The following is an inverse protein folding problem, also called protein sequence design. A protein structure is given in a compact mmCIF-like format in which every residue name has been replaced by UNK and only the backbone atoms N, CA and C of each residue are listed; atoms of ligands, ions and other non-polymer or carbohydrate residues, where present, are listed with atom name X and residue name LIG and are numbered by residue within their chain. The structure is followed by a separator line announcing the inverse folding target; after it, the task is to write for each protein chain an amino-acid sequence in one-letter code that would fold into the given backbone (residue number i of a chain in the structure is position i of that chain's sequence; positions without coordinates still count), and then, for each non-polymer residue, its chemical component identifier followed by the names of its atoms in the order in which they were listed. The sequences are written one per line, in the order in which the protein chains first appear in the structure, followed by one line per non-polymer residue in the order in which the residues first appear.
data_IF_141395405370
#
_entry.id   IF_141395405370
#
_cell.length_a   1.000
_cell.length_b   1.000
_cell.length_c   1.000
_cell.angle_alpha   90.00
_cell.angle_beta   90.00
_cell.angle_gamma   90.00
#
_symmetry.space_group_name_H-M   'P 1'
#
loop_
_entity.id
_entity.type
_entity.pdbx_description
1 polymer ?
#
# COMPACT_ATOMS: atom_id res chain seq x y z
N UNK A 1 2.85 51.35 -4.67
CA UNK A 1 2.07 50.49 -4.58
C UNK A 1 2.43 48.93 -5.89
N UNK A 2 3.09 48.34 -5.53
CA UNK A 2 4.13 47.11 -6.01
C UNK A 2 2.86 46.21 -6.11
N UNK A 3 2.49 45.51 -6.93
CA UNK A 3 1.92 44.65 -7.66
C UNK A 3 2.86 43.45 -7.52
N UNK A 4 3.08 42.68 -6.38
CA UNK A 4 3.47 41.75 -6.37
C UNK A 4 3.46 40.16 -7.48
N UNK A 5 3.44 39.80 -8.43
CA UNK A 5 2.94 39.05 -9.11
C UNK A 5 3.84 37.68 -8.95
N UNK A 6 3.30 36.90 -7.84
CA UNK A 6 3.71 35.92 -7.27
C UNK A 6 2.84 34.67 -8.25
N UNK A 7 3.43 34.09 -9.18
CA UNK A 7 2.87 33.09 -10.22
C UNK A 7 2.19 32.11 -9.32
N UNK A 8 0.72 32.23 -9.61
CA UNK A 8 0.29 30.45 -8.23
C UNK A 8 0.52 29.84 -10.13
N UNK A 9 1.15 29.15 -8.87
CA UNK A 9 1.70 27.20 -9.62
C UNK A 9 0.16 26.92 -10.00
N UNK A 10 0.42 26.70 -11.01
CA UNK A 10 -1.01 25.70 -11.76
C UNK A 10 -1.41 24.65 -10.92
N UNK A 11 -2.26 24.92 -9.95
CA UNK A 11 -2.74 23.87 -8.89
C UNK A 11 -4.04 23.79 -10.19
N UNK A 12 -3.86 22.16 -10.98
CA UNK A 12 -5.23 21.87 -11.54
C UNK A 12 -6.21 21.71 -10.62
N UNK A 13 -7.60 22.48 -10.25
CA UNK A 13 -8.69 22.17 -9.90
C UNK A 13 -8.36 23.49 -8.79
N UNK A 14 -9.00 24.45 -8.80
CA UNK A 14 -8.63 26.24 -8.04
C UNK A 14 -9.52 26.93 -8.52
N UNK A 15 -10.86 27.16 -8.03
CA UNK A 15 -11.50 28.56 -8.81
C UNK A 15 -11.07 29.79 -7.53
N UNK A 16 -11.11 30.42 -7.63
CA UNK A 16 -10.45 31.66 -6.90
C UNK A 16 -11.46 32.61 -7.17
N UNK A 17 -12.08 33.47 -6.46
CA UNK A 17 -12.74 34.79 -6.27
C UNK A 17 -12.63 35.94 -5.35
N UNK A 18 -11.95 36.91 -6.32
CA UNK A 18 -11.71 37.73 -5.39
C UNK A 18 -12.82 39.06 -5.45
N UNK A 19 -13.51 39.06 -4.20
CA UNK A 19 -14.70 40.21 -4.06
C UNK A 19 -13.95 41.30 -3.31
N UNK A 20 -13.61 42.61 -3.99
CA UNK A 20 -13.33 43.81 -3.16
C UNK A 20 -14.69 44.76 -3.33
N UNK A 21 -14.11 45.25 -1.65
CA UNK A 21 -15.65 46.50 -1.30
C UNK A 21 -14.36 47.04 -0.10
N UNK A 22 -14.94 48.95 -0.85
CA UNK A 22 -14.21 49.69 -0.28
C UNK A 22 -13.27 49.30 0.63
N UNK A 23 -13.88 48.49 1.46
CA UNK A 23 -13.01 48.63 3.36
C UNK A 23 -12.98 46.89 3.44
N UNK A 24 -13.27 46.24 2.73
CA UNK A 24 -13.08 44.76 2.88
C UNK A 24 -12.56 43.82 1.72
N UNK A 25 -11.57 43.43 1.89
CA UNK A 25 -11.00 43.09 0.61
C UNK A 25 -11.27 40.87 1.32
N UNK A 26 -11.46 40.56 -0.33
CA UNK A 26 -12.32 38.69 0.35
C UNK A 26 -11.72 38.01 -0.10
N UNK A 27 -10.96 37.38 0.00
CA UNK A 27 -10.38 35.91 -0.98
C UNK A 27 -10.71 34.83 -0.42
N UNK A 28 -12.09 34.28 -1.41
CA UNK A 28 -12.21 33.17 -1.41
C UNK A 28 -11.77 32.34 -2.59
N UNK A 29 -11.01 31.18 -2.11
CA UNK A 29 -10.34 29.59 -2.73
C UNK A 29 -11.05 29.01 -2.91
N UNK A 30 -11.55 28.31 -3.55
CA UNK A 30 -12.00 26.47 -3.64
C UNK A 30 -10.93 25.51 -4.44
N UNK A 31 -10.96 24.83 -3.56
CA UNK A 31 -9.70 24.09 -4.01
C UNK A 31 -10.85 22.58 -3.85
N UNK A 32 -10.48 21.82 -5.09
CA UNK A 32 -11.31 20.49 -5.29
C UNK A 32 -10.54 19.92 -5.78
N UNK A 33 -9.15 18.54 -5.03
CA UNK A 33 -8.28 17.91 -6.12
C UNK A 33 -9.26 16.28 -5.97
N UNK A 34 -9.42 15.66 -6.77
CA UNK A 34 -9.72 14.09 -6.65
C UNK A 34 -8.09 13.22 -7.64
N UNK A 35 -7.56 12.56 -6.44
CA UNK A 35 -6.08 12.28 -7.08
C UNK A 35 -6.60 10.87 -6.91
N UNK A 36 -7.08 9.74 -8.05
CA UNK A 36 -7.26 8.27 -8.15
C UNK A 36 -5.53 7.34 -8.25
N UNK A 37 -5.26 7.10 -7.66
CA UNK A 37 -3.85 5.79 -7.75
C UNK A 37 -4.64 4.66 -7.69
N UNK A 38 -4.03 3.76 -9.24
CA UNK A 38 -3.92 2.35 -8.91
C UNK A 38 -3.00 1.50 -9.51
N UNK A 39 -2.37 0.80 -8.31
CA UNK A 39 -1.37 0.22 -8.57
C UNK A 39 -1.90 -1.73 -8.73
N UNK A 40 -1.06 -2.24 -9.78
CA UNK A 40 -1.52 -3.90 -9.37
C UNK A 40 0.03 -4.55 -9.52
N UNK A 41 0.67 -5.33 -8.65
CA UNK A 41 1.80 -6.11 -8.54
C UNK A 41 1.29 -7.34 -8.85
N UNK A 42 1.68 -8.48 -9.29
CA UNK A 42 2.04 -9.57 -9.46
C UNK A 42 3.59 -10.58 -9.40
N UNK A 43 3.41 -11.05 -8.48
CA UNK A 43 4.23 -12.40 -8.21
C UNK A 43 4.30 -13.49 -8.70
N UNK A 44 4.93 -13.91 -9.42
CA UNK A 44 4.33 -15.33 -9.62
C UNK A 44 6.03 -16.67 -9.61
N UNK A 45 6.62 -17.03 -8.48
CA UNK A 45 7.44 -17.97 -7.92
C UNK A 45 7.08 -19.02 -8.49
N UNK A 46 8.33 -20.46 -9.23
CA UNK A 46 8.05 -21.13 -9.35
C UNK A 46 9.31 -22.49 -8.68
N UNK A 47 8.92 -22.94 -8.42
CA UNK A 47 9.67 -24.29 -7.72
C UNK A 47 9.83 -25.44 -8.45
N UNK A 48 10.64 -26.40 -8.30
CA UNK A 48 10.09 -27.79 -8.37
C UNK A 48 10.89 -28.91 -7.11
N UNK A 49 10.74 -30.03 -6.94
CA UNK A 49 10.60 -30.56 -5.86
C UNK A 49 10.54 -32.24 -6.00
N UNK A 50 11.23 -32.41 -5.27
CA UNK A 50 10.83 -34.35 -5.18
C UNK A 50 9.21 -34.32 -4.39
N UNK A 51 9.13 -35.50 -4.51
CA UNK A 51 7.78 -35.77 -3.44
C UNK A 51 8.13 -35.80 -1.67
N UNK A 52 7.93 -35.41 -0.93
CA UNK A 52 8.18 -35.39 0.76
C UNK A 52 9.19 -34.48 0.88
N UNK A 53 9.72 -33.77 -0.65
CA UNK A 53 11.54 -32.91 0.03
C UNK A 53 10.73 -31.43 -0.31
N UNK A 54 11.46 -30.35 0.94
CA UNK A 54 11.01 -28.87 0.98
C UNK A 54 11.94 -28.60 0.30
N UNK A 55 11.31 -27.41 -0.55
CA UNK A 55 12.14 -26.52 -1.82
C UNK A 55 11.89 -25.71 -1.18
N UNK A 56 12.89 -24.29 -1.19
CA UNK A 56 12.31 -22.82 -1.01
C UNK A 56 12.95 -22.07 -1.99
N UNK A 57 12.55 -21.19 -2.32
CA UNK A 57 13.22 -20.02 -3.17
C UNK A 57 12.55 -18.83 -3.05
N UNK A 58 13.61 -17.80 -2.67
CA UNK A 58 13.99 -16.61 -1.88
C UNK A 58 14.06 -15.53 -3.77
N UNK A 59 13.61 -14.60 -3.01
CA UNK A 59 13.79 -12.90 -4.31
C UNK A 59 13.24 -12.20 -3.30
N UNK A 60 14.96 -11.26 -3.44
CA UNK A 60 14.63 -9.82 -2.69
C UNK A 60 15.80 -9.36 -2.79
N UNK A 61 15.72 -8.15 -2.32
CA UNK A 61 16.58 -6.93 -1.69
C UNK A 61 17.11 -7.06 -0.30
N UNK A 62 18.47 -6.91 0.20
CA UNK A 62 19.08 -6.21 1.07
C UNK A 62 19.02 -4.39 1.56
N UNK A 63 18.50 -4.43 2.89
CA UNK A 63 17.88 -3.01 2.93
C UNK A 63 18.59 -2.51 4.11
N UNK A 64 19.87 -1.62 3.80
CA UNK A 64 20.76 -1.13 5.14
C UNK A 64 19.73 -0.25 6.16
N UNK A 65 19.79 -0.69 7.47
CA UNK A 65 19.13 0.22 8.30
C UNK A 65 20.59 0.52 9.11
N UNK A 66 20.16 2.23 9.30
CA UNK A 66 21.31 3.03 9.90
C UNK A 66 21.32 3.01 11.28
N UNK A 67 21.99 2.71 12.61
CA UNK A 67 21.70 3.35 13.59
C UNK A 67 22.81 3.84 14.02
N UNK A 68 22.67 5.06 14.91
CA UNK A 68 23.75 6.52 15.20
C UNK A 68 23.35 5.81 16.63
N UNK A 69 24.32 5.55 17.78
CA UNK A 69 24.83 5.24 19.09
C UNK A 69 25.75 5.60 19.35
N UNK A 70 25.76 6.66 20.28
CA UNK A 70 26.61 7.40 20.94
C UNK A 70 27.93 8.11 20.03
N UNK A 71 27.65 8.34 19.05
CA UNK A 71 27.97 9.14 17.79
C UNK A 71 28.79 7.94 17.18
N UNK A 72 29.11 6.87 17.54
CA UNK A 72 28.97 5.74 16.52
C UNK A 72 28.03 5.19 15.32
N UNK A 73 28.00 5.51 14.16
CA UNK A 73 27.36 4.45 13.10
C UNK A 73 27.28 3.74 12.72
N UNK A 74 26.06 2.43 13.37
CA UNK A 74 26.22 1.08 12.56
C UNK A 74 25.13 0.80 11.94
N UNK A 75 25.71 0.08 11.02
CA UNK A 75 24.91 -0.24 9.81
C UNK A 75 24.17 -1.49 9.68
N UNK A 76 23.09 -2.15 9.86
CA UNK A 76 22.59 -3.59 10.04
C UNK A 76 21.85 -3.53 8.41
N UNK A 77 21.42 -4.99 7.88
CA UNK A 77 20.98 -5.11 6.75
C UNK A 77 20.07 -6.20 7.38
N UNK A 78 19.07 -5.96 6.58
CA UNK A 78 17.73 -6.50 6.70
C UNK A 78 16.89 -7.20 5.27
N UNK A 79 16.53 -8.08 5.38
CA UNK A 79 15.93 -8.56 4.11
C UNK A 79 14.69 -8.36 3.93
N UNK A 80 14.43 -7.70 2.19
CA UNK A 80 13.22 -7.66 2.13
C UNK A 80 12.99 -8.49 0.45
N UNK A 81 12.57 -9.58 0.91
CA UNK A 81 12.19 -10.74 -0.06
C UNK A 81 10.79 -11.12 -0.04
N UNK A 82 10.44 -11.94 -1.62
CA UNK A 82 9.68 -12.69 -1.01
C UNK A 82 10.00 -14.49 -1.61
N UNK A 83 9.70 -14.95 -0.18
CA UNK A 83 10.36 -16.21 0.11
C UNK A 83 9.13 -17.55 0.04
N UNK A 84 8.95 -18.43 -0.46
CA UNK A 84 8.24 -19.31 -0.85
C UNK A 84 9.23 -20.73 -0.11
N UNK A 85 8.34 -21.35 0.56
CA UNK A 85 8.85 -22.88 0.75
C UNK A 85 7.36 -23.82 0.84
N UNK A 86 7.52 -25.04 0.48
CA UNK A 86 6.95 -25.69 -0.20
C UNK A 86 7.03 -27.28 -0.18
N UNK A 87 6.58 -28.14 0.76
CA UNK A 87 6.62 -29.61 0.87
C UNK A 87 5.31 -30.28 0.32
N UNK A 88 5.70 -30.51 -0.83
CA UNK A 88 4.47 -31.32 -1.05
C UNK A 88 4.54 -33.12 -0.39
N UNK A 89 3.38 -33.83 -0.69
CA UNK A 89 3.05 -34.86 -0.68
C UNK A 89 2.33 -35.36 -1.27
N UNK A 90 2.80 -36.83 -2.24
CA UNK A 90 1.58 -36.98 -3.28
C UNK A 90 0.92 -38.54 -2.36
N UNK A 91 -0.49 -38.07 -2.29
CA UNK A 91 -1.56 -39.22 -1.62
C UNK A 91 -2.37 -40.16 -1.92
N UNK A 92 -1.88 -39.95 -3.61
CA UNK A 92 -2.68 -41.22 -4.41
C UNK A 92 -3.74 -40.39 -5.16
N UNK A 93 -3.90 -40.90 -6.04
CA UNK A 93 -5.34 -40.46 -7.01
C UNK A 93 -4.83 -38.99 -7.64
N UNK A 94 -4.05 -38.57 -8.04
CA UNK A 94 -3.56 -37.77 -8.15
C UNK A 94 -4.03 -36.13 -7.33
N UNK A 95 -3.81 -36.53 -5.69
CA UNK A 95 -4.23 -35.56 -5.30
C UNK A 95 -2.90 -35.35 -4.46
N UNK A 96 -2.49 -34.27 -4.10
CA UNK A 96 -1.24 -33.30 -3.43
C UNK A 96 -1.61 -32.94 -2.00
N UNK A 97 -0.78 -33.31 -1.48
CA UNK A 97 -1.00 -32.46 0.20
C UNK A 97 0.09 -31.41 -0.26
N UNK A 98 0.05 -30.37 0.03
CA UNK A 98 1.46 -29.06 0.20
C UNK A 98 0.91 -28.76 1.61
N UNK A 99 2.06 -28.27 2.36
CA UNK A 99 2.74 -27.21 3.01
C UNK A 99 3.05 -26.78 2.91
N UNK A 100 2.70 -25.49 2.68
CA UNK A 100 3.50 -24.19 1.73
C UNK A 100 3.13 -22.88 3.22
N UNK A 101 4.52 -22.33 3.16
CA UNK A 101 4.79 -21.16 3.64
C UNK A 101 5.60 -20.03 3.13
N UNK A 102 4.66 -19.02 2.77
CA UNK A 102 4.59 -17.84 2.04
C UNK A 102 5.02 -16.82 2.74
N UNK A 103 6.48 -16.28 2.98
CA UNK A 103 6.80 -14.78 2.97
C UNK A 103 7.01 -13.84 2.28
N UNK A 104 6.18 -12.73 1.94
CA UNK A 104 6.72 -11.38 1.30
C UNK A 104 6.80 -10.27 1.90
N UNK A 105 7.94 -9.39 2.28
CA UNK A 105 8.45 -8.52 2.94
C UNK A 105 8.12 -7.12 1.80
N UNK A 106 7.81 -5.87 1.94
CA UNK A 106 8.15 -5.05 0.95
C UNK A 106 8.52 -3.50 1.74
N UNK A 107 9.68 -3.13 1.17
CA UNK A 107 9.91 -2.13 1.75
C UNK A 107 9.68 -0.61 0.76
N UNK A 108 9.64 0.28 1.54
CA UNK A 108 9.40 1.71 0.90
C UNK A 108 11.24 2.46 1.21
N UNK A 109 11.91 2.11 -0.14
CA UNK A 109 13.14 2.96 0.06
C UNK A 109 12.94 4.24 -0.15
N UNK A 110 12.10 4.91 -0.01
CA UNK A 110 12.13 6.48 -0.40
C UNK A 110 12.77 6.97 0.89
N UNK A 111 12.87 6.32 1.89
CA UNK A 111 13.57 6.78 3.79
C UNK A 111 14.72 6.22 3.75
N UNK A 112 15.29 7.02 4.28
CA UNK A 112 16.92 6.31 4.94
C UNK A 112 16.91 4.86 5.64
N UNK A 113 15.38 4.84 6.11
CA UNK A 113 15.64 3.94 7.40
C UNK A 113 13.71 3.45 7.11
N UNK A 114 13.91 2.71 5.85
CA UNK A 114 12.35 1.93 5.03
C UNK A 114 11.56 1.44 6.49
N UNK A 115 10.25 1.74 6.15
CA UNK A 115 9.56 0.80 6.82
C UNK A 115 9.42 -0.80 6.04
N UNK A 116 9.48 -1.98 6.61
CA UNK A 116 9.09 -2.84 6.29
C UNK A 116 7.67 -3.76 6.19
N UNK A 117 7.05 -3.67 4.96
CA UNK A 117 5.83 -4.02 5.37
C UNK A 117 5.93 -5.80 4.69
N UNK A 118 5.28 -6.72 6.05
CA UNK A 118 5.27 -7.60 5.76
C UNK A 118 4.09 -8.63 5.87
N UNK A 119 3.87 -9.72 4.82
CA UNK A 119 2.82 -10.54 4.53
C UNK A 119 3.15 -12.16 4.92
N UNK A 120 2.56 -13.01 5.97
CA UNK A 120 2.84 -13.99 5.56
C UNK A 120 1.94 -14.79 6.01
N UNK A 121 1.80 -15.87 4.71
CA UNK A 121 0.96 -16.95 4.68
C UNK A 121 1.56 -18.53 5.20
N UNK A 122 0.90 -19.08 6.48
CA UNK A 122 1.56 -20.82 6.49
C UNK A 122 0.15 -21.60 6.28
N UNK A 123 0.39 -22.71 5.57
CA UNK A 123 -0.87 -23.42 5.40
C UNK A 123 -0.79 -24.48 4.81
N UNK A 124 -1.82 -25.46 5.29
CA UNK A 124 -1.39 -27.25 4.54
C UNK A 124 -2.62 -27.48 4.20
N UNK A 125 -2.75 -27.91 2.76
CA UNK A 125 -3.98 -27.77 1.89
C UNK A 125 -3.79 -29.16 0.96
N UNK A 126 -5.00 -30.21 0.64
CA UNK A 126 -4.75 -30.74 -0.22
C UNK A 126 -5.45 -30.15 -1.69
N UNK A 127 -4.68 -30.62 -2.63
CA UNK A 127 -4.92 -30.13 -3.99
C UNK A 127 -5.12 -30.96 -4.87
N UNK A 128 -5.47 -31.54 -5.91
CA UNK A 128 -5.75 -31.87 -7.14
C UNK A 128 -4.35 -31.62 -8.14
N UNK A 129 -3.64 -32.23 -8.98
CA UNK A 129 -2.78 -32.45 -10.06
C UNK A 129 -3.61 -31.29 -11.08
N UNK A 130 -2.55 -30.01 -11.86
CA UNK A 130 -2.70 -29.07 -12.24
C UNK A 130 -3.86 -28.04 -12.15
N UNK A 131 -4.29 -28.41 -10.52
CA UNK A 131 -5.60 -27.57 -10.62
C UNK A 131 -5.13 -26.54 -10.24
N UNK A 132 -5.72 -25.17 -10.24
CA UNK A 132 -5.25 -23.92 -9.42
C UNK A 132 -6.37 -23.63 -8.26
N UNK A 133 -5.96 -23.49 -7.22
CA UNK A 133 -6.53 -23.41 -5.88
C UNK A 133 -6.09 -21.72 -5.34
N UNK A 134 -7.48 -21.20 -5.06
CA UNK A 134 -6.97 -20.20 -3.69
C UNK A 134 -6.50 -20.72 -2.54
N UNK A 135 -5.40 -20.50 -2.08
CA UNK A 135 -5.10 -20.74 -0.79
C UNK A 135 -5.63 -19.83 0.45
N UNK A 136 -5.75 -18.42 0.00
CA UNK A 136 -5.73 -17.38 0.83
C UNK A 136 -6.06 -15.85 0.01
N UNK A 137 -6.18 -15.40 0.89
CA UNK A 137 -6.73 -13.25 0.76
C UNK A 137 -6.52 -12.50 1.75
N UNK A 138 -5.91 -11.44 1.29
CA UNK A 138 -6.37 -10.47 2.45
C UNK A 138 -7.13 -8.96 1.95
N UNK A 139 -8.05 -8.64 2.63
CA UNK A 139 -8.84 -7.41 1.88
C UNK A 139 -8.91 -6.34 3.04
N UNK A 140 -7.85 -5.28 2.78
CA UNK A 140 -8.21 -3.82 4.14
C UNK A 140 -8.98 -2.85 3.06
N UNK A 141 -9.63 -2.40 3.89
CA UNK A 141 -9.98 -0.85 3.56
C UNK A 141 -10.08 0.16 4.59
N UNK A 142 -9.05 1.49 4.49
CA UNK A 142 -9.00 2.00 5.29
C UNK A 142 -9.76 3.60 4.61
N UNK A 143 -10.56 3.94 5.50
CA UNK A 143 -11.56 5.00 5.29
C UNK A 143 -11.04 6.08 6.20
N UNK A 144 -10.93 7.35 6.00
CA UNK A 144 -10.51 8.51 6.60
C UNK A 144 -10.97 9.58 6.49
N UNK A 145 -11.74 9.83 7.07
CA UNK A 145 -12.89 11.11 6.88
C UNK A 145 -12.31 12.22 7.67
N UNK A 146 -11.32 13.46 7.54
CA UNK A 146 -11.08 14.40 8.09
C UNK A 146 -12.28 16.00 7.72
N UNK A 147 -12.92 16.75 8.30
CA UNK A 147 -13.17 17.72 8.53
C UNK A 147 -12.56 18.93 9.58
N UNK A 148 -12.28 19.85 8.97
CA UNK A 148 -11.96 21.22 9.39
C UNK A 148 -12.96 22.39 9.22
N UNK A 149 -13.40 22.56 10.37
CA UNK A 149 -14.29 23.89 10.21
C UNK A 149 -14.03 25.63 11.08
N UNK A 150 -14.24 26.64 10.71
CA UNK A 150 -13.90 27.39 11.23
C UNK A 150 -15.06 27.73 12.55
N UNK A 151 -14.80 27.83 13.54
CA UNK A 151 -15.57 28.22 14.60
C UNK A 151 -16.66 29.35 14.09
N UNK A 152 -18.05 29.29 14.29
CA UNK A 152 -19.00 30.67 13.87
C UNK A 152 -19.33 30.94 12.79
N UNK A 153 -18.87 30.51 11.77
CA UNK A 153 -18.51 31.11 10.63
C UNK A 153 -18.93 29.91 9.42
N UNK A 154 -18.98 28.37 9.73
CA UNK A 154 -19.06 27.44 9.59
C UNK A 154 -20.67 26.96 9.98
N UNK A 155 -21.13 27.63 10.59
CA UNK A 155 -22.80 27.52 11.42
C UNK A 155 -23.89 28.69 10.85
N UNK A 156 -23.40 29.11 9.69
CA UNK A 156 -24.05 30.43 8.96
C UNK A 156 -24.61 29.67 7.61
N UNK A 157 -26.17 30.05 8.09
CA UNK A 157 -27.46 29.31 7.06
C UNK A 157 -26.47 29.92 5.07
N UNK A 158 -26.45 28.89 4.25
CA UNK A 158 -26.24 29.35 2.96
C UNK A 158 -24.42 29.22 2.62
N UNK A 159 -24.27 30.12 3.52
CA UNK A 159 -22.50 30.31 3.71
C UNK A 159 -21.71 29.31 4.45
N UNK A 160 -21.89 28.69 5.06
CA UNK A 160 -21.35 28.12 6.40
C UNK A 160 -20.56 26.64 5.67
N UNK A 161 -20.59 26.41 4.19
CA UNK A 161 -20.39 25.26 3.40
C UNK A 161 -19.32 25.84 3.05
N UNK A 162 -18.76 27.38 2.89
CA UNK A 162 -17.44 27.98 2.42
C UNK A 162 -16.16 27.94 3.44
N UNK A 163 -17.16 28.03 4.42
CA UNK A 163 -15.94 27.50 5.74
C UNK A 163 -15.35 25.96 6.39
N UNK A 164 -16.25 25.12 5.30
CA UNK A 164 -15.79 24.00 5.76
C UNK A 164 -14.93 23.41 4.83
N UNK A 165 -13.71 22.39 5.37
CA UNK A 165 -13.25 21.90 4.53
C UNK A 165 -13.42 20.12 5.27
N UNK A 166 -13.47 19.17 3.71
CA UNK A 166 -13.42 17.70 3.73
C UNK A 166 -12.87 17.30 3.67
N UNK A 167 -11.84 16.49 3.81
CA UNK A 167 -10.71 15.47 3.45
C UNK A 167 -11.24 13.86 3.04
N UNK A 168 -11.32 13.45 2.57
CA UNK A 168 -11.95 11.73 2.16
C UNK A 168 -10.87 10.90 1.51
N UNK A 169 -10.20 10.40 2.53
CA UNK A 169 -9.29 9.23 2.09
C UNK A 169 -9.67 7.78 2.23
N UNK A 170 -9.76 7.10 0.87
CA UNK A 170 -9.96 6.22 0.63
C UNK A 170 -8.96 5.13 0.65
N UNK A 171 -8.33 4.19 1.29
CA UNK A 171 -7.67 3.00 0.65
C UNK A 171 -7.97 1.90 0.73
N UNK A 172 -7.63 1.03 -0.78
CA UNK A 172 -8.33 -0.23 -0.75
C UNK A 172 -7.02 -1.45 -0.87
N UNK A 173 -6.92 -2.06 -0.26
CA UNK A 173 -5.29 -2.75 -0.62
C UNK A 173 -6.00 -4.41 -0.78
N UNK A 174 -6.04 -5.11 -1.37
CA UNK A 174 -6.68 -6.20 -2.24
C UNK A 174 -5.07 -6.80 -2.64
N UNK A 175 -4.92 -8.55 -0.98
CA UNK A 175 -3.93 -9.60 -1.89
C UNK A 175 -5.18 -10.79 -1.97
N UNK A 176 -4.37 -11.53 -3.14
CA UNK A 176 -5.04 -12.67 -3.62
C UNK A 176 -3.87 -13.42 -3.88
N UNK A 177 -3.81 -14.87 -3.49
CA UNK A 177 -2.99 -15.67 -3.50
C UNK A 177 -3.30 -17.53 -4.15
N UNK A 178 -3.02 -17.80 -4.75
CA UNK A 178 -3.17 -19.06 -5.45
C UNK A 178 -1.92 -19.75 -6.04
N UNK A 179 -2.14 -21.17 -6.25
CA UNK A 179 -1.16 -22.16 -5.76
C UNK A 179 -1.75 -22.86 -7.41
N UNK A 180 -0.62 -23.65 -7.81
CA UNK A 180 -0.99 -24.48 -9.18
C UNK A 180 -0.14 -25.63 -9.14
N UNK A 181 -0.30 -26.75 -8.52
CA UNK A 181 0.70 -27.69 -8.40
C UNK A 181 0.75 -28.62 -9.77
N UNK A 182 1.94 -29.08 -9.78
CA UNK A 182 1.78 -30.09 -11.19
C UNK A 182 2.96 -30.95 -11.33
N UNK A 183 2.13 -32.49 -10.87
CA UNK A 183 2.96 -33.67 -11.18
C UNK A 183 3.98 -33.94 -12.48
N UNK A 184 4.95 -34.22 -12.22
CA UNK A 184 5.95 -34.48 -13.73
C UNK A 184 6.46 -36.02 -14.09
#
# INVERSE_FOLDING_TARGET
GGLSNNPISAMTGSLGMLLRSNNIDLLVELQALETLGLSKIVSNPKIFTLDNETATITQGMEIPFTTTEDGETKTEFRDADLKLEVTPSIVGDGNIILNIDINKDNADTSQANPPISSTKVTTRLLVEDQTIVMIGGIYEQTSTKGSSKTPILSDIPVFGNLFKSVTKDDKLDRLLIFIAPRIL
#
